data_IF_724225410755
#
_entry.id   IF_724225410755
#
_cell.length_a   1.000
_cell.length_b   1.000
_cell.length_c   1.000
_cell.angle_alpha   90.00
_cell.angle_beta   90.00
_cell.angle_gamma   90.00
#
_symmetry.space_group_name_H-M   'P 1'
#
loop_
_entity.id
_entity.type
_entity.pdbx_description
1 polymer ?
#
# COMPACT_ATOMS: atom_id res chain seq x y z
N UNK A 1 -38.62 7.19 32.51
CA UNK A 1 -37.78 7.07 31.15
C UNK A 1 -35.81 6.76 31.55
N UNK A 2 -35.83 7.01 32.90
CA UNK A 2 -34.58 6.60 33.41
C UNK A 2 -33.73 5.06 33.25
N UNK A 3 -34.91 4.03 33.41
CA UNK A 3 -34.57 2.80 33.13
C UNK A 3 -35.12 2.06 31.74
N UNK A 4 -35.06 3.18 31.35
CA UNK A 4 -34.49 2.42 29.59
C UNK A 4 -33.38 3.12 29.27
N UNK A 5 -32.94 3.98 29.81
CA UNK A 5 -31.07 4.52 29.52
C UNK A 5 -30.34 3.82 30.25
N UNK A 6 -30.62 3.29 31.85
CA UNK A 6 -29.72 2.49 32.31
C UNK A 6 -29.53 1.21 31.72
N UNK A 7 -30.99 0.52 30.63
CA UNK A 7 -30.76 -0.55 30.50
C UNK A 7 -29.79 -0.46 28.73
N UNK A 8 -29.90 0.35 28.63
CA UNK A 8 -28.88 0.70 27.04
C UNK A 8 -27.62 1.01 27.77
N UNK A 9 -27.49 1.70 29.05
CA UNK A 9 -25.71 1.75 29.24
C UNK A 9 -25.37 0.53 29.70
N UNK A 10 -26.10 0.08 30.29
CA UNK A 10 -25.53 -1.53 30.77
C UNK A 10 -25.10 -2.54 29.57
N UNK A 11 -25.88 -2.51 28.47
CA UNK A 11 -25.86 -3.26 27.07
C UNK A 11 -24.53 -2.32 26.22
N UNK A 12 -24.09 -1.40 26.07
CA UNK A 12 -23.04 -0.54 25.88
C UNK A 12 -22.01 -0.78 26.56
N UNK A 13 -22.02 -1.63 28.11
CA UNK A 13 -20.86 -1.50 28.65
C UNK A 13 -20.27 -2.50 28.71
N UNK A 14 -21.27 -3.62 28.22
CA UNK A 14 -20.96 -5.33 27.98
C UNK A 14 -20.37 -5.76 26.76
N UNK A 15 -21.37 -4.70 25.62
CA UNK A 15 -20.87 -5.17 24.39
C UNK A 15 -19.39 -4.31 23.65
N UNK A 16 -18.87 -3.42 24.94
CA UNK A 16 -17.74 -2.97 24.50
C UNK A 16 -16.49 -3.28 25.14
N UNK A 17 -16.83 -4.26 26.33
CA UNK A 17 -15.93 -5.39 27.07
C UNK A 17 -15.54 -6.56 26.30
N UNK A 18 -16.78 -7.04 25.38
CA UNK A 18 -16.12 -7.97 25.17
C UNK A 18 -15.96 -8.21 23.57
N UNK A 19 -16.20 -6.72 22.93
CA UNK A 19 -15.32 -6.52 21.70
C UNK A 19 -13.59 -5.95 21.92
N UNK A 20 -13.36 -5.49 23.01
CA UNK A 20 -12.23 -5.29 23.12
C UNK A 20 -11.32 -6.22 23.61
N UNK A 21 -12.11 -7.30 24.19
CA UNK A 21 -11.62 -8.22 24.55
C UNK A 21 -10.84 -9.19 23.36
N UNK A 22 -12.38 -9.05 22.42
CA UNK A 22 -11.96 -9.96 20.71
C UNK A 22 -10.67 -9.48 20.47
N UNK A 23 -10.40 -8.04 20.27
CA UNK A 23 -9.80 -7.45 19.61
C UNK A 23 -8.14 -7.06 20.21
N UNK A 24 -8.07 -7.59 21.56
CA UNK A 24 -6.90 -7.95 22.16
C UNK A 24 -6.62 -9.17 21.87
N UNK A 25 -7.34 -10.36 21.86
CA UNK A 25 -7.18 -11.57 21.20
C UNK A 25 -6.50 -12.12 20.20
N UNK A 26 -7.06 -11.17 19.21
CA UNK A 26 -6.52 -11.50 17.85
C UNK A 26 -5.30 -10.45 17.50
N UNK A 27 -5.71 -9.08 17.79
CA UNK A 27 -4.48 -8.31 17.31
C UNK A 27 -2.73 -9.21 18.58
N UNK A 28 -2.98 -9.55 19.72
CA UNK A 28 -2.13 -10.48 20.35
C UNK A 28 -1.14 -11.44 19.98
N UNK A 29 -1.97 -12.22 18.96
CA UNK A 29 -1.67 -13.43 18.07
C UNK A 29 -1.03 -12.83 16.88
N UNK A 30 -0.66 -11.70 16.29
CA UNK A 30 0.08 -11.29 15.34
C UNK A 30 1.89 -10.60 15.80
N UNK A 31 2.19 -10.77 17.07
CA UNK A 31 2.96 -9.73 17.40
C UNK A 31 4.13 -10.37 18.46
N UNK A 32 4.07 -11.40 18.33
CA UNK A 32 5.55 -12.53 19.23
C UNK A 32 5.79 -13.37 18.93
N UNK A 33 6.20 -13.87 17.36
CA UNK A 33 6.37 -14.57 16.45
C UNK A 33 7.46 -14.32 15.48
N UNK A 34 7.76 -13.05 15.42
CA UNK A 34 9.36 -12.88 14.71
C UNK A 34 10.57 -12.58 15.48
N UNK A 35 10.28 -11.81 16.43
CA UNK A 35 11.49 -11.48 17.03
C UNK A 35 12.44 -12.07 17.72
N UNK A 36 11.95 -13.29 18.05
CA UNK A 36 12.63 -14.82 18.49
C UNK A 36 14.17 -15.17 17.63
N UNK A 37 13.47 -15.03 15.92
CA UNK A 37 14.63 -15.68 14.99
C UNK A 37 16.23 -15.02 15.01
N UNK A 38 15.65 -13.28 14.95
CA UNK A 38 17.32 -12.53 14.28
C UNK A 38 17.96 -12.13 15.38
N UNK A 39 17.94 -12.85 16.80
CA UNK A 39 18.60 -12.47 18.08
C UNK A 39 19.72 -13.76 17.84
N UNK A 40 19.83 -14.89 17.59
CA UNK A 40 20.71 -15.77 17.37
C UNK A 40 21.54 -15.63 16.10
N UNK A 41 21.01 -14.99 15.21
CA UNK A 41 22.11 -14.38 13.61
C UNK A 41 22.95 -13.54 14.05
N UNK A 42 22.48 -12.42 15.13
CA UNK A 42 23.38 -11.68 15.25
C UNK A 42 24.52 -11.67 16.37
N UNK A 43 24.38 -12.79 17.77
CA UNK A 43 24.93 -13.17 18.48
C UNK A 43 26.19 -13.77 18.09
N UNK A 44 26.25 -14.19 17.01
CA UNK A 44 27.39 -15.09 16.05
C UNK A 44 28.51 -14.42 15.07
N UNK A 45 28.76 -13.38 15.27
CA UNK A 45 29.56 -12.95 14.20
C UNK A 45 30.66 -11.55 14.71
N UNK A 46 30.21 -11.57 16.38
CA UNK A 46 31.25 -10.62 16.77
C UNK A 46 32.08 -10.67 18.06
N UNK A 47 32.99 -11.43 17.67
CA UNK A 47 34.09 -11.58 19.12
C UNK A 47 34.89 -9.87 19.46
N UNK A 48 34.82 -9.90 20.58
CA UNK A 48 35.50 -8.79 21.67
C UNK A 48 36.03 -7.85 21.00
N UNK A 49 35.91 -6.48 21.79
CA UNK A 49 37.11 -4.98 21.10
C UNK A 49 38.00 -5.20 22.15
N UNK A 50 38.08 -5.80 23.01
CA UNK A 50 38.79 -5.67 23.98
C UNK A 50 40.81 -6.01 24.39
N UNK A 51 40.85 -6.81 22.87
CA UNK A 51 42.46 -7.24 22.76
C UNK A 51 42.88 -6.08 22.13
N UNK A 52 43.87 -5.71 21.48
CA UNK A 52 45.02 -4.58 20.91
C UNK A 52 44.97 -3.38 21.09
N UNK A 53 44.02 -3.11 22.21
CA UNK A 53 45.08 -2.58 23.42
C UNK A 53 46.91 -2.75 23.82
N UNK A 54 47.94 -1.60 23.54
CA UNK A 54 49.15 -2.05 23.88
C UNK A 54 49.88 -2.46 22.70
N UNK A 55 50.38 -1.36 22.00
CA UNK A 55 52.24 -1.32 21.32
C UNK A 55 52.44 -0.03 21.22
N UNK A 56 53.43 0.74 21.51
CA UNK A 56 54.15 1.46 21.71
C UNK A 56 54.04 2.60 20.32
N UNK A 57 53.91 3.73 20.70
CA UNK A 57 54.28 5.19 20.99
C UNK A 57 55.33 5.61 20.73
N UNK A 58 55.46 7.03 20.64
CA UNK A 58 56.83 8.22 20.07
C UNK A 58 56.92 8.49 18.52
N UNK A 59 56.94 9.11 17.95
CA UNK A 59 56.74 10.57 18.14
C UNK A 59 57.36 11.77 17.01
N UNK A 60 57.13 12.80 16.38
CA UNK A 60 56.73 13.93 17.45
C UNK A 60 55.41 14.58 16.71
N UNK A 61 54.60 15.85 17.23
CA UNK A 61 54.68 16.98 17.68
C UNK A 61 55.15 18.64 17.24
N UNK A 62 53.88 19.01 16.58
CA UNK A 62 54.04 20.75 16.09
C UNK A 62 54.67 20.94 14.89
N UNK A 63 53.63 21.76 13.92
CA UNK A 63 52.68 22.67 14.23
C UNK A 63 51.91 23.15 12.60
N UNK A 64 51.24 23.54 12.46
CA UNK A 64 50.12 24.71 12.31
C UNK A 64 48.68 24.92 11.79
N UNK A 65 48.27 25.65 12.16
CA UNK A 65 46.54 25.98 11.56
C UNK A 65 45.88 26.54 10.58
N UNK A 66 45.24 25.55 9.86
CA UNK A 66 43.52 25.81 9.29
C UNK A 66 43.51 27.09 8.21
N UNK A 67 42.56 27.26 7.40
CA UNK A 67 41.79 26.34 5.97
C UNK A 67 41.63 26.05 5.03
N UNK A 68 40.67 24.97 4.72
CA UNK A 68 39.64 25.76 3.95
C UNK A 68 39.08 24.20 3.13
N UNK A 69 38.13 23.75 2.70
CA UNK A 69 37.62 23.09 1.79
C UNK A 69 37.51 21.51 1.85
N UNK A 70 36.53 21.04 2.99
CA UNK A 70 36.28 19.67 2.79
C UNK A 70 35.64 19.68 1.25
N UNK A 71 35.66 19.15 0.07
CA UNK A 71 35.19 18.89 -0.67
C UNK A 71 34.35 17.47 -0.51
N UNK A 72 33.45 18.04 -1.86
CA UNK A 72 32.02 16.41 -1.48
C UNK A 72 32.38 15.66 -1.28
N UNK A 73 31.44 14.79 -0.81
CA UNK A 73 31.32 13.71 -1.02
C UNK A 73 31.23 13.02 -3.22
N UNK A 74 32.17 12.14 -3.59
CA UNK A 74 32.56 11.53 -4.51
C UNK A 74 31.37 11.18 -5.24
N UNK A 75 30.84 11.64 -7.14
CA UNK A 75 30.27 11.91 -7.93
C UNK A 75 30.12 10.49 -8.27
N UNK A 76 30.89 9.44 -8.07
CA UNK A 76 30.75 7.64 -8.11
C UNK A 76 29.42 7.40 -7.22
N UNK A 77 30.03 7.35 -6.10
CA UNK A 77 28.71 6.55 -5.40
C UNK A 77 27.49 6.73 -5.79
N UNK A 78 26.94 7.42 -6.50
CA UNK A 78 25.58 7.73 -6.86
C UNK A 78 25.53 6.33 -8.34
N UNK A 79 26.59 6.49 -9.07
CA UNK A 79 27.15 5.69 -10.22
C UNK A 79 27.22 4.14 -9.69
N UNK A 80 27.53 3.82 -9.06
CA UNK A 80 27.37 2.63 -7.99
C UNK A 80 26.23 2.43 -7.41
N UNK A 81 25.73 3.07 -6.57
CA UNK A 81 24.13 2.82 -6.15
C UNK A 81 23.01 2.63 -7.33
N UNK A 82 23.00 3.04 -8.63
CA UNK A 82 22.68 2.98 -10.34
C UNK A 82 23.08 1.63 -10.45
N UNK A 83 24.45 0.60 -10.54
CA UNK A 83 24.68 -0.26 -11.29
C UNK A 83 24.31 -1.40 -9.89
N UNK A 84 23.69 -1.17 -8.79
CA UNK A 84 22.98 -2.11 -8.06
C UNK A 84 21.85 -1.96 -8.20
N UNK A 85 21.57 -0.90 -8.32
CA UNK A 85 19.38 -0.43 -8.52
C UNK A 85 19.34 -1.24 -9.67
N UNK A 86 20.22 -1.16 -10.94
CA UNK A 86 20.34 -1.89 -12.20
C UNK A 86 20.06 -3.71 -12.74
N UNK A 87 21.03 -3.68 -11.80
CA UNK A 87 21.02 -5.32 -11.17
C UNK A 87 20.38 -5.93 -10.48
N UNK A 88 19.95 -5.43 -9.44
CA UNK A 88 18.57 -5.57 -8.45
C UNK A 88 17.68 -4.84 -8.87
N UNK A 89 17.60 -4.49 -10.34
CA UNK A 89 15.72 -4.62 -10.75
C UNK A 89 15.48 -5.52 -11.56
N UNK A 90 14.94 -6.17 -10.25
CA UNK A 90 13.94 -7.60 -10.51
C UNK A 90 13.81 -7.53 -12.07
N UNK A 91 13.59 -8.45 -12.90
CA UNK A 91 12.82 -8.12 -13.56
C UNK A 91 11.05 -8.67 -13.64
N UNK A 92 10.99 -7.28 -13.36
CA UNK A 92 9.10 -7.49 -13.60
C UNK A 92 8.62 -8.62 -14.72
N UNK A 93 8.66 -9.77 -13.72
CA UNK A 93 7.63 -10.52 -14.73
C UNK A 93 6.49 -9.85 -14.69
N UNK A 94 5.80 -10.17 -16.19
CA UNK A 94 4.46 -9.17 -16.70
C UNK A 94 3.75 -9.28 -16.06
N UNK A 95 3.13 -8.68 -14.54
CA UNK A 95 2.39 -8.93 -13.53
C UNK A 95 1.61 -7.53 -13.66
N UNK A 96 0.00 -8.06 -14.50
CA UNK A 96 -0.67 -7.12 -14.84
C UNK A 96 -1.62 -6.76 -13.62
N UNK A 97 -1.17 -5.59 -12.80
CA UNK A 97 -1.55 -5.62 -11.69
C UNK A 97 -3.14 -5.28 -11.68
N UNK A 98 -4.01 -4.88 -12.60
CA UNK A 98 -5.08 -4.77 -12.95
C UNK A 98 -5.62 -5.19 -14.57
N UNK A 99 -6.39 -6.11 -14.18
CA UNK A 99 -6.78 -6.82 -15.61
C UNK A 99 -8.52 -7.16 -15.69
N UNK A 100 -8.80 -7.24 -16.30
CA UNK A 100 -10.33 -7.52 -16.93
C UNK A 100 -10.52 -9.01 -16.54
N UNK A 101 -11.99 -9.48 -15.43
CA UNK A 101 -11.77 -10.56 -15.39
C UNK A 101 -13.28 -11.12 -16.37
N UNK A 102 -13.92 -12.16 -16.17
CA UNK A 102 -15.14 -12.65 -16.75
C UNK A 102 -16.25 -12.40 -15.44
N UNK A 103 -17.83 -12.29 -16.02
CA UNK A 103 -18.06 -12.25 -14.74
C UNK A 103 -18.89 -13.34 -14.13
N UNK A 104 -18.40 -14.32 -14.40
CA UNK A 104 -18.45 -15.66 -13.61
C UNK A 104 -17.11 -15.61 -12.55
N UNK A 105 -15.76 -14.78 -12.77
CA UNK A 105 -15.29 -15.02 -11.63
C UNK A 105 -15.59 -13.52 -10.88
N UNK A 106 -16.20 -12.78 -11.28
CA UNK A 106 -15.80 -11.33 -10.41
C UNK A 106 -17.14 -12.19 -8.71
N UNK A 107 -16.97 -11.54 -7.76
CA UNK A 107 -16.83 -12.02 -6.30
C UNK A 107 -16.92 -13.39 -6.32
N UNK A 108 -15.96 -14.42 -7.13
CA UNK A 108 -15.91 -15.83 -6.46
C UNK A 108 -14.19 -15.44 -5.27
N UNK A 109 -13.87 -14.06 -5.10
CA UNK A 109 -12.73 -14.35 -5.00
C UNK A 109 -13.13 -14.31 -3.16
N UNK A 110 -12.30 -14.26 -1.96
CA UNK A 110 -12.38 -13.36 -1.04
C UNK A 110 -12.15 -11.69 -0.55
N UNK A 111 -12.13 -11.17 -2.18
CA UNK A 111 -11.52 -9.59 -1.99
C UNK A 111 -12.75 -9.01 -1.54
N UNK A 112 -12.97 -7.82 -1.39
CA UNK A 112 -13.85 -6.57 -1.20
C UNK A 112 -14.07 -6.62 -3.03
N UNK A 113 -15.40 -6.32 -3.00
CA UNK A 113 -15.62 -5.46 -4.58
C UNK A 113 -16.43 -4.02 -4.21
N UNK A 114 -16.30 -2.98 -4.92
CA UNK A 114 -16.98 -1.78 -5.21
C UNK A 114 -17.29 -1.47 -6.45
N UNK A 115 -18.91 -0.99 -7.02
CA UNK A 115 -19.43 -0.68 -8.39
C UNK A 115 -18.94 0.84 -8.66
N UNK A 116 -18.52 1.29 -9.88
CA UNK A 116 -18.27 2.14 -10.31
C UNK A 116 -19.15 2.58 -11.86
N UNK A 117 -19.58 3.93 -12.03
CA UNK A 117 -20.38 4.37 -12.91
C UNK A 117 -19.56 4.91 -14.43
N UNK A 118 -19.38 4.35 -15.31
CA UNK A 118 -19.13 5.11 -16.56
C UNK A 118 -20.18 5.70 -17.29
N UNK A 119 -20.36 6.89 -17.40
CA UNK A 119 -21.54 7.63 -18.16
C UNK A 119 -21.42 8.09 -19.08
N UNK A 120 -22.61 8.38 -20.21
CA UNK A 120 -22.46 8.99 -21.51
C UNK A 120 -21.51 10.39 -21.70
N UNK A 121 -21.09 10.91 -21.13
CA UNK A 121 -19.75 12.08 -21.20
C UNK A 121 -18.95 11.82 -20.93
N UNK A 122 -18.59 10.54 -20.54
CA UNK A 122 -17.03 9.78 -20.36
C UNK A 122 -16.23 10.23 -19.27
N UNK A 123 -17.60 10.42 -18.16
CA UNK A 123 -16.98 10.51 -16.80
C UNK A 123 -16.82 9.21 -15.61
N UNK A 124 -16.29 9.02 -15.08
CA UNK A 124 -16.36 7.92 -14.04
C UNK A 124 -16.67 8.11 -12.73
N UNK A 125 -17.22 7.53 -12.21
CA UNK A 125 -17.32 7.80 -10.87
C UNK A 125 -17.77 6.98 -9.46
N UNK A 126 -17.33 6.72 -8.43
CA UNK A 126 -17.43 6.27 -7.32
C UNK A 126 -19.00 5.73 -6.84
N UNK A 127 -19.45 5.06 -6.00
CA UNK A 127 -20.57 4.92 -5.30
C UNK A 127 -21.06 6.04 -4.72
N UNK A 128 -20.34 7.53 -3.86
CA UNK A 128 -20.74 8.32 -3.41
C UNK A 128 -20.87 9.59 -4.67
N UNK A 129 -20.62 9.50 -6.01
CA UNK A 129 -20.67 9.80 -7.51
C UNK A 129 -19.89 11.18 -7.36
N UNK A 130 -18.63 10.54 -6.65
CA UNK A 130 -17.35 11.58 -6.85
C UNK A 130 -17.49 11.22 -8.43
N UNK A 131 -16.58 12.27 -9.12
CA UNK A 131 -15.72 12.40 -10.09
C UNK A 131 -13.75 12.29 -10.06
N UNK A 132 -13.86 10.59 -10.57
CA UNK A 132 -12.37 10.43 -10.93
C UNK A 132 -12.17 11.13 -11.81
N UNK A 133 -10.19 11.56 -11.37
CA UNK A 133 -9.65 11.72 -12.65
C UNK A 133 -9.11 10.79 -13.24
N UNK A 134 -8.02 11.20 -14.43
CA UNK A 134 -7.26 10.34 -15.43
C UNK A 134 -6.28 9.27 -14.54
N UNK A 135 -6.17 9.97 -13.49
CA UNK A 135 -4.31 9.28 -12.77
C UNK A 135 -5.70 8.25 -11.60
N UNK A 136 -6.74 8.51 -10.89
CA UNK A 136 -7.67 8.32 -10.15
C UNK A 136 -7.80 6.79 -10.97
N UNK A 137 -8.53 6.60 -12.26
CA UNK A 137 -8.76 5.85 -13.47
C UNK A 137 -7.47 4.89 -13.48
N UNK A 138 -6.60 5.48 -13.64
CA UNK A 138 -5.62 4.24 -14.40
C UNK A 138 -4.97 3.38 -12.91
N UNK A 139 -5.10 4.28 -12.07
CA UNK A 139 -4.70 3.52 -10.67
C UNK A 139 -5.70 2.49 -10.22
N UNK A 140 -6.83 2.94 -10.41
CA UNK A 140 -7.96 1.85 -9.88
C UNK A 140 -8.22 1.04 -10.92
N UNK A 141 -8.72 0.83 -12.00
CA UNK A 141 -9.13 0.17 -12.96
C UNK A 141 -8.37 0.27 -14.02
N UNK A 142 -7.36 0.73 -14.18
CA UNK A 142 -6.58 0.87 -15.41
C UNK A 142 -7.26 1.89 -16.71
N UNK A 143 -6.92 2.42 -17.24
CA UNK A 143 -7.66 2.95 -18.60
C UNK A 143 -7.91 2.48 -19.66
N UNK A 144 -7.61 1.31 -20.03
CA UNK A 144 -7.64 0.57 -21.10
C UNK A 144 -9.65 -0.54 -20.82
N UNK A 145 -9.83 -0.57 -19.95
CA UNK A 145 -10.72 -1.15 -19.07
C UNK A 145 -11.84 -0.83 -19.71
N UNK A 146 -12.13 0.70 -19.67
CA UNK A 146 -13.15 1.52 -20.53
C UNK A 146 -13.35 0.62 -22.17
N UNK A 147 -12.37 0.03 -22.53
CA UNK A 147 -12.18 0.07 -23.84
C UNK A 147 -13.03 -1.32 -24.46
N UNK A 148 -13.37 -2.56 -22.89
CA UNK A 148 -14.03 -3.78 -22.99
C UNK A 148 -15.46 -4.10 -23.17
N UNK A 149 -16.25 -2.98 -22.89
CA UNK A 149 -17.62 -3.16 -23.15
C UNK A 149 -17.85 -3.54 -24.30
N UNK A 150 -18.89 -5.00 -24.58
CA UNK A 150 -19.12 -5.77 -25.02
C UNK A 150 -18.57 -7.07 -25.10
N UNK A 151 -17.25 -7.35 -24.78
CA UNK A 151 -16.45 -8.39 -24.70
C UNK A 151 -17.07 -9.32 -23.78
N UNK A 152 -18.10 -9.35 -22.98
CA UNK A 152 -18.60 -10.25 -21.96
C UNK A 152 -20.19 -9.84 -21.83
N UNK A 153 -20.51 -8.57 -21.47
CA UNK A 153 -22.15 -8.03 -21.26
C UNK A 153 -21.77 -6.39 -22.34
N UNK A 154 -22.71 -6.02 -22.83
CA UNK A 154 -22.72 -4.96 -23.50
C UNK A 154 -23.27 -3.57 -22.66
N UNK A 155 -23.11 -3.78 -20.94
CA UNK A 155 -23.45 -2.47 -20.56
C UNK A 155 -22.61 -2.58 -19.01
N UNK A 156 -21.34 -3.68 -19.00
CA UNK A 156 -20.95 -3.83 -17.51
C UNK A 156 -19.55 -4.80 -18.12
N UNK A 157 -18.39 -4.13 -17.10
CA UNK A 157 -16.69 -4.15 -17.04
C UNK A 157 -16.66 -4.92 -15.92
N UNK A 158 -15.91 -5.63 -15.84
CA UNK A 158 -15.28 -6.46 -14.39
C UNK A 158 -13.60 -6.46 -14.40
N UNK A 159 -12.94 -5.45 -13.28
CA UNK A 159 -11.77 -5.79 -13.20
C UNK A 159 -11.59 -6.24 -11.83
N UNK A 160 -10.49 -7.11 -11.93
CA UNK A 160 -9.52 -7.42 -10.19
C UNK A 160 -8.41 -6.42 -10.28
N UNK A 161 -8.59 -5.73 -9.37
CA UNK A 161 -6.66 -4.45 -8.94
C UNK A 161 -5.98 -5.77 -7.89
N UNK A 162 -4.99 -5.96 -8.09
CA UNK A 162 -4.16 -6.99 -7.11
C UNK A 162 -3.32 -5.64 -6.41
N UNK A 163 -3.01 -4.24 -6.60
CA UNK A 163 -2.05 -3.62 -5.60
C UNK A 163 -3.39 -2.66 -4.68
N UNK A 164 -4.69 -2.92 -4.94
CA UNK A 164 -5.26 -2.66 -4.21
C UNK A 164 -6.99 -3.77 -3.54
N UNK A 165 -6.30 -5.08 -3.42
CA UNK A 165 -6.91 -6.09 -3.45
C UNK A 165 -8.41 -5.52 -3.28
N UNK A 166 -8.69 -5.37 -4.51
CA UNK A 166 -10.11 -5.23 -4.56
C UNK A 166 -10.56 -5.53 -6.22
N UNK A 167 -11.77 -6.19 -6.61
CA UNK A 167 -12.47 -5.96 -7.82
C UNK A 167 -13.29 -4.96 -7.69
N UNK A 168 -13.79 -4.68 -9.28
CA UNK A 168 -14.54 -3.50 -9.56
C UNK A 168 -15.56 -3.85 -10.51
N UNK A 169 -16.57 -3.80 -10.30
CA UNK A 169 -17.59 -4.09 -11.25
C UNK A 169 -17.87 -2.54 -12.23
N UNK A 170 -17.73 -1.84 -13.60
CA UNK A 170 -18.18 -0.76 -14.03
C UNK A 170 -19.53 -0.40 -14.77
N UNK A 171 -20.12 -0.26 -14.12
CA UNK A 171 -21.58 -0.15 -15.24
C UNK A 171 -21.82 1.18 -15.97
N UNK A 172 -22.47 0.97 -17.09
CA UNK A 172 -22.52 2.18 -17.87
C UNK A 172 -23.74 2.78 -18.04
N UNK A 173 -23.60 4.11 -17.63
CA UNK A 173 -25.11 4.66 -17.62
C UNK A 173 -24.83 5.87 -18.82
N UNK A 174 -25.97 5.41 -19.64
CA UNK A 174 -26.61 6.11 -20.78
C UNK A 174 -27.16 7.36 -20.80
N UNK A 175 -27.36 7.91 -19.39
CA UNK A 175 -27.14 9.24 -19.16
C UNK A 175 -25.97 10.02 -18.91
N UNK A 176 -25.81 11.54 -19.13
CA UNK A 176 -24.47 12.23 -19.51
C UNK A 176 -24.63 12.11 -17.65
N UNK A 177 -23.34 12.47 -16.90
CA UNK A 177 -23.07 12.78 -15.56
C UNK A 177 -23.36 14.55 -15.48
N UNK A 178 -23.20 14.97 -16.58
CA UNK A 178 -23.62 16.96 -16.59
C UNK A 178 -25.26 17.02 -16.33
N UNK A 179 -25.78 16.08 -16.94
CA UNK A 179 -27.71 16.46 -16.86
C UNK A 179 -27.89 15.64 -15.66
N UNK A 180 -27.40 14.91 -15.36
CA UNK A 180 -27.70 14.28 -13.68
C UNK A 180 -27.65 14.75 -12.85
N UNK A 181 -26.29 15.74 -12.75
CA UNK A 181 -25.80 16.65 -11.72
C UNK A 181 -25.42 17.92 -12.04
N UNK A 182 -26.11 18.80 -12.72
CA UNK A 182 -25.71 20.01 -13.54
C UNK A 182 -25.53 21.13 -12.56
N UNK A 183 -24.94 20.49 -10.99
CA UNK A 183 -24.63 21.40 -9.97
C UNK A 183 -23.31 21.08 -9.19
N UNK A 184 -22.57 19.92 -10.19
CA UNK A 184 -20.96 19.90 -9.34
C UNK A 184 -20.28 20.12 -10.60
#
# INVERSE_FOLDING_TARGET
MINKILIFAAGVAIGSAVTWKLVKDKYKKLADEEIASVKEVWSKKHPTVEDIAETDVKESIKTDATPQSKKNPDFKDYRAMQEIIDKNSYKEEDYMDKYVISPEEFGESELPSESLTYWADGVVTDEANCVMDEDDIEETIGSDALNHFGEYEDDSVFVRNEILDKEYEILMDTRRFSDVYPTR
#
